data_IF_750396612994
#
_entry.id   IF_750396612994
#
_cell.length_a   1.000
_cell.length_b   1.000
_cell.length_c   1.000
_cell.angle_alpha   90.00
_cell.angle_beta   90.00
_cell.angle_gamma   90.00
#
_symmetry.space_group_name_H-M   'P 1'
#
loop_
_entity.id
_entity.type
_entity.pdbx_description
1 polymer ?
#
# COMPACT_ATOMS: atom_id res chain seq x y z
N UNK A 1 -3.58 -3.36 -1.21
CA UNK A 1 -2.02 -2.94 -0.81
C UNK A 1 -2.10 -1.49 0.30
N UNK A 2 -2.79 -0.77 -0.03
CA UNK A 2 -2.35 0.03 1.36
C UNK A 2 -2.93 -0.23 2.87
N UNK A 3 -3.88 -0.81 3.04
CA UNK A 3 -4.70 -2.21 4.08
C UNK A 3 -3.26 -2.76 4.71
N UNK A 4 -2.49 -3.52 3.69
CA UNK A 4 -1.63 -4.67 3.62
C UNK A 4 -0.16 -3.29 4.85
N UNK A 5 -0.05 -2.49 4.52
CA UNK A 5 1.16 -1.53 4.59
C UNK A 5 0.90 -1.02 5.01
N UNK A 6 -0.07 -0.68 5.63
CA UNK A 6 -1.23 0.02 7.38
C UNK A 6 -0.64 1.78 6.84
N UNK A 7 -1.37 2.06 5.16
CA UNK A 7 -1.40 3.58 5.29
C UNK A 7 -2.99 3.53 5.02
N UNK A 8 -3.72 2.87 5.41
CA UNK A 8 -4.87 2.99 4.96
C UNK A 8 -5.59 1.50 6.37
N UNK A 9 -6.86 2.12 7.13
CA UNK A 9 -6.95 1.30 7.97
C UNK A 9 -8.57 0.08 6.81
N UNK A 10 -7.90 -0.76 6.89
CA UNK A 10 -9.24 -1.62 6.40
C UNK A 10 -10.19 -1.86 6.73
N UNK A 11 -11.45 -2.02 5.61
CA UNK A 11 -12.67 -1.85 6.32
C UNK A 11 -13.24 -3.61 7.52
N UNK A 12 -13.93 -3.04 8.25
CA UNK A 12 -14.24 -4.18 9.67
C UNK A 12 -14.31 -5.49 8.73
N UNK A 13 -15.25 -5.39 7.44
CA UNK A 13 -15.16 -6.69 7.04
C UNK A 13 -14.08 -7.55 6.16
N UNK A 14 -13.32 -6.74 6.31
CA UNK A 14 -11.87 -7.48 5.69
C UNK A 14 -10.95 -7.50 7.08
N UNK A 15 -10.96 -6.78 7.95
CA UNK A 15 -10.08 -6.92 9.23
C UNK A 15 -10.18 -8.16 10.03
N UNK A 16 -11.48 -8.48 10.19
CA UNK A 16 -11.75 -9.55 11.21
C UNK A 16 -11.37 -11.23 10.13
N UNK A 17 -10.78 -11.16 8.79
CA UNK A 17 -10.65 -12.03 8.47
C UNK A 17 -9.19 -12.60 8.98
N UNK A 18 -9.02 -13.59 9.44
CA UNK A 18 -7.35 -14.42 9.55
C UNK A 18 -7.01 -14.65 8.45
N UNK A 19 -7.23 -14.58 7.13
CA UNK A 19 -6.09 -14.68 6.12
C UNK A 19 -5.76 -13.19 5.84
N UNK A 20 -6.09 -12.49 5.90
CA UNK A 20 -6.37 -10.89 6.07
C UNK A 20 -4.75 -10.48 6.78
N UNK A 21 -5.39 -10.83 8.12
CA UNK A 21 -4.83 -10.76 9.48
C UNK A 21 -3.17 -11.66 9.28
N UNK A 22 -3.12 -12.50 8.84
CA UNK A 22 -1.55 -13.42 8.81
C UNK A 22 -0.75 -12.61 7.45
N UNK A 23 -1.50 -12.56 6.51
CA UNK A 23 -1.10 -11.83 5.86
C UNK A 23 -0.42 -10.22 5.67
N UNK A 24 -1.34 -9.34 6.41
CA UNK A 24 -0.60 -8.04 6.97
C UNK A 24 0.10 -8.02 7.66
N UNK A 25 0.39 -9.32 9.13
CA UNK A 25 1.21 -9.43 9.60
C UNK A 25 2.57 -9.59 8.72
N UNK A 26 2.76 -10.69 8.02
CA UNK A 26 3.61 -10.77 6.98
C UNK A 26 4.41 -9.59 6.22
N UNK A 27 3.66 -9.05 5.70
CA UNK A 27 3.75 -7.71 5.20
C UNK A 27 5.12 -6.89 5.71
N UNK A 28 4.16 -6.52 7.32
CA UNK A 28 4.20 -5.58 7.98
C UNK A 28 5.91 -5.60 8.42
N UNK A 29 6.14 -7.29 9.33
CA UNK A 29 7.51 -7.64 9.27
C UNK A 29 8.74 -7.68 8.25
N UNK A 30 8.28 -7.64 7.02
CA UNK A 30 8.95 -7.79 5.88
C UNK A 30 9.27 -5.99 5.81
N UNK A 31 8.80 -5.02 5.55
CA UNK A 31 8.09 -3.71 5.62
C UNK A 31 9.60 -3.57 7.07
N UNK A 32 9.38 -4.11 8.46
CA UNK A 32 10.02 -3.57 9.19
C UNK A 32 11.43 -3.82 8.80
N UNK A 33 11.38 -5.12 8.60
CA UNK A 33 13.14 -5.78 8.31
C UNK A 33 13.96 -5.10 6.83
N UNK A 34 13.04 -4.30 5.99
CA UNK A 34 13.42 -4.15 4.51
C UNK A 34 13.24 -3.19 4.61
N UNK A 35 13.00 -1.81 4.53
CA UNK A 35 12.29 -0.35 4.62
C UNK A 35 12.35 0.22 5.71
N UNK A 36 13.58 1.15 6.01
CA UNK A 36 13.26 2.38 6.47
C UNK A 36 11.94 2.91 6.89
N UNK A 37 11.49 3.33 8.32
CA UNK A 37 9.75 4.35 8.08
C UNK A 37 9.89 5.33 7.29
N UNK A 38 11.24 6.33 6.78
CA UNK A 38 11.04 7.24 6.13
C UNK A 38 11.02 7.29 4.61
N UNK A 39 10.47 5.82 4.19
CA UNK A 39 10.90 5.69 2.93
C UNK A 39 9.36 4.69 2.45
N UNK A 40 8.48 4.75 3.63
CA UNK A 40 7.40 4.07 3.98
C UNK A 40 6.24 5.09 3.26
N UNK A 41 5.28 5.28 2.65
CA UNK A 41 4.25 6.14 2.55
C UNK A 41 3.37 6.79 3.80
N UNK A 42 3.60 7.77 4.13
CA UNK A 42 2.55 8.17 5.05
C UNK A 42 1.76 8.06 5.02
N UNK A 43 0.81 7.76 5.52
CA UNK A 43 -0.62 7.58 6.24
C UNK A 43 -1.12 8.75 5.64
N UNK A 44 -2.29 8.46 4.54
CA UNK A 44 -3.22 9.62 4.10
C UNK A 44 -2.47 10.20 2.76
N UNK A 45 -1.19 10.17 2.96
CA UNK A 45 -0.31 10.85 1.13
C UNK A 45 -0.62 9.58 0.37
N UNK A 46 -0.65 10.22 -1.20
CA UNK A 46 0.10 9.26 -2.13
C UNK A 46 1.05 8.63 -2.10
N UNK A 47 1.42 7.54 -3.03
CA UNK A 47 2.80 6.68 -2.90
C UNK A 47 3.87 7.70 -4.16
N UNK A 48 4.54 7.53 -4.03
CA UNK A 48 5.61 7.94 -5.07
C UNK A 48 4.61 7.50 -6.50
N UNK A 49 4.83 8.82 -7.05
CA UNK A 49 3.79 9.54 -8.80
C UNK A 49 3.51 7.91 -9.34
N UNK A 50 2.53 7.53 -10.02
CA UNK A 50 2.45 6.18 -10.94
C UNK A 50 1.83 5.02 -9.97
N UNK A 51 1.61 4.83 -8.79
CA UNK A 51 1.58 4.15 -8.34
C UNK A 51 -0.30 3.90 -7.86
N UNK A 52 -0.70 5.17 -7.32
CA UNK A 52 -1.73 5.48 -7.45
C UNK A 52 -2.63 5.93 -8.65
N UNK A 53 -1.61 6.29 -9.69
CA UNK A 53 -2.51 7.22 -10.77
C UNK A 53 -2.89 6.17 -11.59
N UNK A 54 -2.63 4.57 -11.59
CA UNK A 54 -3.82 3.88 -12.62
C UNK A 54 -5.10 3.83 -11.96
N UNK A 55 -5.37 4.47 -10.73
CA UNK A 55 -7.03 4.82 -10.77
C UNK A 55 -7.57 5.76 -10.81
N UNK A 56 -6.52 6.52 -11.72
CA UNK A 56 -6.82 8.21 -11.71
C UNK A 56 -7.06 8.55 -13.85
N UNK A 57 -6.57 6.90 -14.57
CA UNK A 57 -6.65 7.34 -15.50
C UNK A 57 -7.99 6.59 -16.25
N UNK A 58 -8.81 7.24 -16.75
CA UNK A 58 -9.89 6.75 -17.65
C UNK A 58 -9.08 7.23 -18.93
N UNK A 59 -8.39 7.95 -18.84
CA UNK A 59 -8.03 8.18 -20.49
C UNK A 59 -6.32 8.78 -20.85
N UNK A 60 -5.69 8.11 -21.05
CA UNK A 60 -4.09 8.55 -22.12
C UNK A 60 -3.11 7.79 -21.01
N UNK A 61 -1.71 7.73 -21.46
CA UNK A 61 -0.19 7.69 -20.78
C UNK A 61 -0.09 8.92 -20.34
N UNK A 62 1.34 8.37 -19.01
CA UNK A 62 2.09 9.24 -18.76
C UNK A 62 3.79 8.83 -17.87
N UNK A 63 4.38 8.22 -18.68
CA UNK A 63 5.66 7.94 -18.68
C UNK A 63 5.69 6.95 -17.58
N UNK A 64 6.10 6.13 -17.93
CA UNK A 64 6.97 4.54 -17.81
C UNK A 64 8.27 4.79 -17.19
N UNK A 65 8.60 4.12 -16.36
CA UNK A 65 9.94 4.56 -15.61
C UNK A 65 10.85 3.28 -16.77
N UNK A 66 11.34 3.75 -17.75
CA UNK A 66 12.46 3.69 -18.48
C UNK A 66 13.90 3.41 -17.66
#
# INVERSE_FOLDING_TARGET
>A
WKWLSGQEQPPESISVNPVFTAVQEGVMKNLDSHSSPETRATPGQPWVRGWDDIQKFRGGPSTGNQ
#
